data_IF_347258525337
#
_entry.id   IF_347258525337
#
_cell.length_a   1.000
_cell.length_b   1.000
_cell.length_c   1.000
_cell.angle_alpha   90.00
_cell.angle_beta   90.00
_cell.angle_gamma   90.00
#
_symmetry.space_group_name_H-M   'P 1'
#
loop_
_entity.id
_entity.type
_entity.pdbx_description
1 polymer ?
#
# COMPACT_ATOMS: atom_id res chain seq x y z
N UNK A 1 -19.17 -28.47 12.94
CA UNK A 1 -18.94 -29.23 11.65
C UNK A 1 -17.55 -28.21 10.95
N UNK A 2 -17.99 -26.89 10.58
CA UNK A 2 -17.17 -26.05 10.31
C UNK A 2 -15.82 -25.99 10.66
N UNK A 3 -15.53 -25.73 12.00
CA UNK A 3 -14.19 -26.00 12.19
C UNK A 3 -13.72 -26.97 12.25
N UNK A 4 -14.10 -27.99 11.55
CA UNK A 4 -13.26 -29.47 11.93
C UNK A 4 -13.23 -29.57 10.19
N UNK A 5 -14.22 -29.05 9.24
CA UNK A 5 -14.08 -28.72 7.73
C UNK A 5 -13.07 -27.91 7.63
N UNK A 6 -12.54 -26.66 8.41
CA UNK A 6 -11.40 -25.64 7.94
C UNK A 6 -10.41 -26.41 8.07
N UNK A 7 -10.58 -27.43 9.70
CA UNK A 7 -9.19 -28.30 10.02
C UNK A 7 -8.81 -28.71 8.95
N UNK A 8 -9.69 -29.85 8.93
CA UNK A 8 -9.03 -30.67 7.71
C UNK A 8 -8.89 -30.47 6.26
N UNK A 9 -8.89 -29.25 5.56
CA UNK A 9 -8.73 -28.73 4.74
C UNK A 9 -6.94 -28.06 4.86
N UNK A 10 -7.12 -27.79 5.93
CA UNK A 10 -5.76 -27.21 6.36
C UNK A 10 -4.41 -28.22 6.19
N UNK A 11 -4.85 -29.55 6.81
CA UNK A 11 -4.02 -30.16 6.84
C UNK A 11 -3.57 -30.94 5.44
N UNK A 12 -4.34 -30.99 4.40
CA UNK A 12 -3.68 -31.38 3.01
C UNK A 12 -3.37 -30.25 2.31
N UNK A 13 -2.66 -28.87 2.75
CA UNK A 13 -2.54 -27.60 1.62
C UNK A 13 -0.61 -28.13 2.46
N UNK A 14 0.06 -28.75 1.28
CA UNK A 14 1.79 -28.66 1.19
C UNK A 14 2.14 -27.07 1.92
N UNK A 15 2.84 -26.99 3.08
CA UNK A 15 3.18 -25.89 3.23
C UNK A 15 3.99 -25.50 2.08
N UNK A 16 3.31 -23.81 1.90
CA UNK A 16 4.10 -23.34 0.99
C UNK A 16 6.19 -23.40 1.39
N UNK A 17 6.84 -24.32 0.58
CA UNK A 17 8.20 -24.35 0.54
C UNK A 17 8.94 -23.28 0.40
N UNK A 18 9.36 -22.38 1.05
CA UNK A 18 9.95 -21.23 1.38
C UNK A 18 11.60 -21.20 1.41
N UNK A 19 11.91 -21.53 0.27
CA UNK A 19 12.95 -21.41 -0.34
C UNK A 19 13.95 -20.01 -0.34
N UNK A 20 14.12 -19.30 0.95
CA UNK A 20 15.34 -18.19 1.20
C UNK A 20 15.04 -17.30 1.81
N UNK A 21 16.36 -16.75 2.74
CA UNK A 21 16.37 -15.91 3.84
C UNK A 21 14.76 -15.28 4.05
N UNK A 22 13.78 -15.19 4.51
CA UNK A 22 12.51 -14.32 5.35
C UNK A 22 13.11 -13.56 5.53
N UNK A 23 13.89 -13.08 6.54
CA UNK A 23 14.09 -11.83 7.52
C UNK A 23 14.46 -11.01 6.80
N UNK A 24 15.33 -10.24 5.51
CA UNK A 24 14.67 -9.40 5.14
C UNK A 24 13.57 -8.87 4.10
N UNK A 25 13.03 -9.46 3.58
CA UNK A 25 11.69 -9.38 2.97
C UNK A 25 10.77 -9.12 4.30
N UNK A 26 10.87 -9.04 5.59
CA UNK A 26 9.98 -8.57 6.76
C UNK A 26 10.83 -7.36 6.64
N UNK A 27 11.91 -6.74 6.90
CA UNK A 27 12.71 -5.86 6.78
C UNK A 27 12.10 -4.99 5.74
N UNK A 28 12.00 -5.18 4.73
CA UNK A 28 11.14 -4.65 3.58
C UNK A 28 9.86 -4.55 3.33
N UNK A 29 9.07 -5.06 3.75
CA UNK A 29 7.94 -5.34 3.97
C UNK A 29 7.38 -4.16 4.89
N UNK A 30 8.19 -4.15 6.21
CA UNK A 30 7.85 -3.29 6.81
C UNK A 30 8.58 -2.07 7.11
N UNK A 31 9.21 -1.60 5.91
CA UNK A 31 9.71 -0.31 5.71
C UNK A 31 8.80 -0.07 4.72
N UNK A 32 8.05 -0.50 4.25
CA UNK A 32 7.02 -0.36 2.98
C UNK A 32 5.89 0.37 3.96
N UNK A 33 5.76 -0.53 4.65
CA UNK A 33 4.53 -0.11 5.94
C UNK A 33 4.17 1.76 6.11
N UNK A 34 6.18 1.84 6.88
CA UNK A 34 6.36 3.14 7.68
C UNK A 34 6.40 4.53 6.65
N UNK A 35 6.74 3.86 5.56
CA UNK A 35 6.84 4.81 3.82
C UNK A 35 5.23 5.38 3.80
N UNK A 36 4.80 4.17 3.65
CA UNK A 36 2.79 4.63 3.65
C UNK A 36 2.35 5.27 4.48
N UNK A 37 2.83 5.42 5.99
CA UNK A 37 2.14 5.70 7.19
C UNK A 37 2.73 7.31 6.92
N UNK A 38 3.77 7.27 6.47
CA UNK A 38 4.61 9.11 6.11
C UNK A 38 4.02 9.51 5.18
N UNK A 39 3.82 8.58 3.70
CA UNK A 39 2.74 9.17 3.12
C UNK A 39 1.00 9.59 3.63
N UNK A 40 0.64 8.92 4.53
CA UNK A 40 -0.49 9.45 4.66
C UNK A 40 -0.69 10.41 5.39
N UNK A 41 0.21 10.55 6.53
CA UNK A 41 0.43 11.87 7.19
C UNK A 41 0.51 13.02 6.23
N UNK A 42 1.45 13.11 4.96
CA UNK A 42 2.13 13.78 4.18
C UNK A 42 0.63 14.38 3.87
N UNK A 43 -0.42 13.42 2.88
CA UNK A 43 -1.46 13.75 2.20
C UNK A 43 -2.47 14.50 3.06
N UNK A 44 -2.56 14.29 4.37
CA UNK A 44 -3.10 14.46 5.05
C UNK A 44 -3.03 16.34 5.50
N UNK A 45 -1.80 16.59 5.32
CA UNK A 45 -1.01 18.17 5.23
C UNK A 45 -1.58 18.53 3.89
N UNK A 46 -1.70 17.91 2.85
CA UNK A 46 -1.86 18.85 1.61
C UNK A 46 -3.34 18.52 1.72
N UNK A 47 -4.18 18.21 2.36
CA UNK A 47 -5.53 18.27 2.61
C UNK A 47 -6.12 18.79 3.03
N UNK A 48 -5.11 19.43 4.41
CA UNK A 48 -5.39 20.54 5.27
C UNK A 48 -5.29 21.61 4.90
N UNK A 49 -3.88 21.82 3.97
CA UNK A 49 -3.51 23.08 3.51
C UNK A 49 -4.72 23.22 2.04
N UNK A 50 -5.15 22.96 1.55
CA UNK A 50 -6.61 22.68 0.42
C UNK A 50 -7.37 23.23 0.84
N UNK A 51 -7.96 22.73 1.80
CA UNK A 51 -8.90 22.87 3.13
C UNK A 51 -9.08 24.53 3.68
N UNK A 52 -7.46 25.20 4.08
CA UNK A 52 -7.27 26.36 4.66
C UNK A 52 -7.47 27.54 3.21
N UNK A 53 -6.45 27.11 2.22
CA UNK A 53 -7.15 28.00 0.59
C UNK A 53 -8.07 27.71 0.27
N UNK A 54 -8.69 27.30 0.23
CA UNK A 54 -10.03 26.79 -0.61
C UNK A 54 -11.08 28.23 0.22
N UNK A 55 -11.02 27.77 1.70
CA UNK A 55 -12.13 28.96 2.92
C UNK A 55 -11.10 30.63 2.49
N UNK A 56 -9.83 30.58 2.56
CA UNK A 56 -9.26 31.89 2.10
C UNK A 56 -9.96 32.33 0.78
N UNK A 57 -9.81 31.45 -0.10
CA UNK A 57 -10.47 32.30 -1.82
C UNK A 57 -11.60 32.04 -1.71
N UNK A 58 -12.74 31.60 -0.02
CA UNK A 58 -14.37 31.86 -0.75
C UNK A 58 -14.74 30.33 -1.76
N UNK A 59 -13.96 29.41 -1.98
CA UNK A 59 -14.13 28.25 -2.50
C UNK A 59 -14.03 28.47 -4.15
N UNK A 60 -13.76 29.98 -4.63
CA UNK A 60 -13.30 30.85 -6.16
C UNK A 60 -11.76 29.83 -6.16
N UNK A 61 -11.79 29.16 -8.11
CA UNK A 61 -10.62 29.56 -8.29
C UNK A 61 -9.63 28.00 -7.97
N UNK A 62 -10.43 26.55 -8.05
CA UNK A 62 -10.41 25.35 -7.72
C UNK A 62 -8.88 25.28 -7.97
N UNK A 63 -8.45 25.24 -9.54
CA UNK A 63 -7.61 25.08 -10.19
C UNK A 63 -6.28 25.68 -9.77
N UNK A 64 -6.66 27.07 -8.99
CA UNK A 64 -5.26 27.68 -8.36
C UNK A 64 -4.81 26.90 -6.86
N UNK A 65 -5.61 26.68 -6.01
CA UNK A 65 -5.39 25.96 -5.26
C UNK A 65 -3.82 25.14 -4.83
N UNK A 66 -3.95 24.43 -5.73
CA UNK A 66 -2.62 23.55 -5.41
C UNK A 66 -1.24 24.18 -5.79
N UNK A 67 -1.01 25.33 -6.48
CA UNK A 67 -0.06 26.23 -6.71
C UNK A 67 0.28 26.87 -5.20
N UNK A 68 -0.49 27.20 -4.63
CA UNK A 68 -0.55 28.29 -3.37
C UNK A 68 -0.26 27.30 -2.22
N UNK A 69 0.29 25.82 -2.14
CA UNK A 69 0.21 25.06 -0.96
C UNK A 69 1.65 25.23 -0.85
N UNK A 70 2.36 25.40 -1.49
CA UNK A 70 3.98 25.28 -1.47
C UNK A 70 4.58 24.01 -2.13
N UNK A 71 5.81 23.84 -0.44
CA UNK A 71 6.95 22.49 -1.14
C UNK A 71 6.17 21.30 -0.26
N UNK A 72 4.97 21.41 0.25
CA UNK A 72 4.58 19.73 1.40
C UNK A 72 3.94 19.02 0.37
N UNK A 73 2.93 19.59 -1.21
CA UNK A 73 2.53 18.74 -2.32
C UNK A 73 3.47 18.02 -3.03
N UNK A 74 4.74 18.71 -2.97
CA UNK A 74 6.02 17.96 -3.63
C UNK A 74 6.16 17.31 -3.17
N UNK A 75 6.81 17.04 -1.94
CA UNK A 75 7.49 16.22 -0.69
C UNK A 75 6.32 15.19 -0.54
N UNK A 76 4.72 14.98 -0.58
CA UNK A 76 3.89 13.69 -0.99
C UNK A 76 4.05 13.25 -2.43
N UNK A 77 4.23 13.87 -3.22
CA UNK A 77 4.47 13.51 -4.68
C UNK A 77 5.88 12.52 -4.79
N UNK A 78 6.65 13.54 -4.60
CA UNK A 78 8.08 12.70 -4.17
C UNK A 78 8.12 11.41 -3.47
N UNK A 79 7.69 11.18 -2.41
CA UNK A 79 7.25 10.24 -1.56
C UNK A 79 6.24 9.05 -2.12
N UNK A 80 5.33 9.82 -2.98
CA UNK A 80 4.68 8.57 -3.74
C UNK A 80 5.30 7.85 -4.74
N UNK A 81 6.70 8.44 -5.25
CA UNK A 81 7.55 7.47 -6.01
C UNK A 81 8.02 7.02 -5.24
N UNK A 82 8.65 6.69 -4.40
CA UNK A 82 9.29 6.32 -2.88
C UNK A 82 8.51 4.57 -2.93
N UNK A 83 7.17 5.01 -2.38
CA UNK A 83 5.93 4.09 -2.15
C UNK A 83 5.89 2.98 -3.68
N UNK A 84 6.14 3.64 -4.74
CA UNK A 84 5.98 2.70 -5.82
C UNK A 84 7.15 1.58 -6.01
N UNK A 85 8.06 2.30 -5.81
CA UNK A 85 9.30 1.45 -6.44
C UNK A 85 9.40 0.09 -4.79
N UNK A 86 9.21 0.75 -3.56
CA UNK A 86 9.40 -0.16 -2.35
C UNK A 86 8.15 -1.59 -2.79
N UNK A 87 6.85 -0.92 -2.93
CA UNK A 87 6.16 -1.93 -3.05
C UNK A 87 6.17 -3.17 -5.28
N UNK A 88 6.97 -2.48 -5.79
CA UNK A 88 7.50 -3.30 -7.12
C UNK A 88 7.78 -3.94 -6.96
N UNK A 89 9.51 -3.75 -5.89
CA UNK A 89 10.31 -4.62 -5.14
C UNK A 89 9.89 -5.44 -4.50
N UNK A 90 9.09 -4.95 -3.61
CA UNK A 90 8.34 -6.00 -2.60
C UNK A 90 7.77 -7.12 -3.94
N UNK A 91 7.24 -6.72 -4.96
CA UNK A 91 6.05 -7.74 -5.41
C UNK A 91 7.11 -8.85 -6.31
N UNK A 92 7.63 -8.32 -6.94
CA UNK A 92 8.91 -9.37 -7.16
C UNK A 92 9.64 -10.12 -6.63
N UNK A 93 10.06 -9.69 -5.12
CA UNK A 93 10.17 -10.65 -3.99
C UNK A 93 9.55 -12.07 -4.11
N UNK A 94 8.01 -11.44 -3.70
CA UNK A 94 6.79 -12.17 -3.50
C UNK A 94 7.07 -13.31 -4.59
N UNK A 95 6.81 -12.99 -5.97
CA UNK A 95 6.42 -13.60 -6.81
C UNK A 95 7.20 -14.49 -6.97
N UNK A 96 8.75 -14.11 -6.66
CA UNK A 96 10.37 -15.11 -6.63
C UNK A 96 10.47 -16.22 -5.60
N UNK A 97 9.64 -15.72 -4.44
CA UNK A 97 10.40 -16.60 -3.20
C UNK A 97 8.69 -17.45 -2.73
N UNK A 98 7.57 -17.23 -3.75
CA UNK A 98 5.83 -17.77 -3.08
C UNK A 98 5.76 -18.50 -4.10
N UNK A 99 5.45 -19.87 -4.47
CA UNK A 99 5.03 -20.20 -5.22
C UNK A 99 3.48 -20.41 -4.67
N UNK A 100 3.28 -20.26 -3.63
CA UNK A 100 1.24 -20.50 -3.19
C UNK A 100 0.96 -19.29 -3.38
N UNK A 101 -0.47 -20.13 -4.36
CA UNK A 101 -1.55 -18.75 -5.27
C UNK A 101 -1.69 -17.55 -4.05
N UNK A 102 -1.72 -17.51 -2.73
CA UNK A 102 -2.27 -16.61 -1.69
C UNK A 102 -1.65 -15.21 -1.72
N UNK A 103 0.13 -15.77 -2.01
CA UNK A 103 0.93 -14.32 -1.54
C UNK A 103 0.81 -13.74 -3.21
N UNK A 104 0.93 -14.48 -4.47
CA UNK A 104 1.29 -13.90 -5.40
C UNK A 104 -0.48 -13.08 -6.07
N UNK A 105 -1.75 -13.70 -5.19
CA UNK A 105 -2.57 -12.85 -5.27
C UNK A 105 -2.70 -11.75 -4.90
N UNK A 106 -2.38 -11.53 -2.97
CA UNK A 106 -1.88 -10.60 -2.93
C UNK A 106 -0.87 -9.29 -3.00
N UNK A 107 0.66 -9.97 -4.08
CA UNK A 107 1.18 -9.42 -4.92
C UNK A 107 0.36 -8.22 -5.92
N UNK A 108 -0.48 -9.11 -6.86
CA UNK A 108 -0.66 -8.89 -7.91
C UNK A 108 -1.96 -7.39 -7.48
N UNK A 109 -2.67 -7.84 -6.26
CA UNK A 109 -3.43 -6.85 -5.92
C UNK A 109 -2.64 -5.49 -5.33
N UNK A 110 -1.74 -6.08 -4.32
CA UNK A 110 -0.85 -4.84 -4.07
C UNK A 110 -0.60 -3.68 -5.84
N UNK A 111 0.09 -4.09 -6.07
CA UNK A 111 0.16 -3.33 -7.67
C UNK A 111 -1.50 -2.59 -8.31
N UNK A 112 -2.03 -3.40 -8.49
CA UNK A 112 -3.39 -3.15 -8.82
C UNK A 112 -3.64 -2.11 -8.29
N UNK A 113 -3.72 -1.86 -6.95
CA UNK A 113 -4.14 -1.26 -5.54
C UNK A 113 -3.32 0.48 -6.07
N UNK A 114 -2.27 0.29 -6.29
CA UNK A 114 -1.46 1.14 -6.09
C UNK A 114 -1.34 2.00 -7.75
N UNK A 115 -1.66 1.65 -8.59
CA UNK A 115 -1.51 1.96 -10.06
C UNK A 115 -2.92 3.00 -9.59
N UNK A 116 -3.75 2.44 -9.44
CA UNK A 116 -5.27 3.06 -8.76
C UNK A 116 -4.96 4.67 -8.14
N UNK A 117 -4.19 4.28 -6.58
CA UNK A 117 -3.79 5.17 -6.02
C UNK A 117 -3.09 5.99 -6.94
N UNK A 118 -1.89 6.03 -7.41
CA UNK A 118 -1.12 6.66 -8.28
C UNK A 118 -1.95 7.71 -9.36
N UNK A 119 -2.98 6.91 -10.07
CA UNK A 119 -4.00 7.53 -11.24
C UNK A 119 -5.12 8.26 -10.06
N UNK A 120 -5.57 8.20 -9.64
CA UNK A 120 -6.22 9.01 -8.84
C UNK A 120 -5.84 10.59 -7.76
N UNK A 121 -4.40 9.98 -7.80
CA UNK A 121 -3.80 11.28 -7.13
C UNK A 121 -3.31 12.46 -8.57
N UNK A 122 -3.25 11.80 -9.91
CA UNK A 122 -2.48 12.58 -10.78
C UNK A 122 -4.00 13.17 -10.99
N UNK A 123 -5.46 12.35 -11.06
CA UNK A 123 -6.96 13.62 -11.20
C UNK A 123 -6.66 14.35 -10.84
N UNK A 124 -6.46 14.31 -9.19
CA UNK A 124 -6.43 15.28 -7.96
C UNK A 124 -5.76 16.58 -8.35
N UNK A 125 -4.68 16.00 -8.75
CA UNK A 125 -3.14 17.30 -9.30
C UNK A 125 -3.45 18.15 -10.66
N UNK A 126 -4.65 17.09 -11.70
CA UNK A 126 -5.02 17.79 -12.95
C UNK A 126 -6.18 18.53 -13.34
N UNK A 127 -7.20 17.66 -12.24
CA UNK A 127 -8.77 18.07 -12.64
C UNK A 127 -9.07 18.67 -11.37
N UNK A 128 -8.47 19.67 -10.65
CA UNK A 128 -9.04 21.09 -9.93
C UNK A 128 -9.19 20.22 -8.95
N UNK A 129 -8.92 19.04 -8.39
CA UNK A 129 -9.32 18.48 -6.79
C UNK A 129 -10.27 17.79 -7.18
N UNK A 130 -11.05 17.22 -7.43
CA UNK A 130 -12.42 16.67 -7.94
C UNK A 130 -13.24 15.84 -6.82
N UNK A 131 -14.19 15.95 -6.12
CA UNK A 131 -14.47 15.08 -4.60
C UNK A 131 -14.40 13.79 -4.82
N UNK A 132 -14.54 13.37 -5.85
CA UNK A 132 -14.74 11.89 -5.83
C UNK A 132 -13.58 11.50 -6.10
N UNK A 133 -12.46 12.07 -6.95
CA UNK A 133 -11.28 11.49 -6.90
C UNK A 133 -10.41 11.34 -5.72
N UNK A 134 -11.05 12.51 -4.40
CA UNK A 134 -10.52 12.27 -3.40
C UNK A 134 -11.12 11.07 -2.56
N UNK A 135 -12.02 11.18 -2.22
CA UNK A 135 -12.83 9.68 -1.54
C UNK A 135 -12.07 8.60 -2.23
N UNK A 136 -11.76 8.35 -3.91
CA UNK A 136 -11.22 7.56 -3.78
C UNK A 136 -10.26 7.33 -3.75
N UNK A 137 -9.13 7.93 -3.72
CA UNK A 137 -7.56 8.30 -3.20
C UNK A 137 -7.59 7.91 -1.56
N UNK A 138 -8.43 8.34 -0.62
CA UNK A 138 -8.37 8.12 0.66
C UNK A 138 -8.46 6.12 0.95
N UNK A 139 -10.08 6.22 -0.17
CA UNK A 139 -10.50 4.40 0.11
C UNK A 139 -9.07 3.63 -0.61
N UNK A 140 -8.60 3.79 -1.66
CA UNK A 140 -7.02 2.75 -2.12
C UNK A 140 -6.15 3.15 -1.27
N UNK A 141 -5.82 4.22 -0.79
CA UNK A 141 -4.66 4.70 0.32
C UNK A 141 -4.77 3.55 1.58
N UNK A 142 -6.08 3.21 2.13
CA UNK A 142 -6.72 2.63 3.19
C UNK A 142 -6.14 1.14 2.56
N UNK A 143 -6.76 0.40 1.43
CA UNK A 143 -6.67 -0.56 1.23
C UNK A 143 -4.89 -1.21 0.40
N UNK A 144 -4.35 -0.28 0.23
CA UNK A 144 -3.18 -0.90 0.21
C UNK A 144 -2.13 -0.51 0.91
N UNK A 145 -2.69 0.04 2.19
CA UNK A 145 -2.14 -0.32 3.93
C UNK A 145 -2.04 -1.41 4.03
N UNK A 146 -3.75 -1.63 3.99
CA UNK A 146 -4.32 -2.83 4.33
C UNK A 146 -3.74 -4.21 3.56
N UNK A 147 -3.26 -4.34 2.46
CA UNK A 147 -2.47 -5.14 2.09
C UNK A 147 -1.15 -5.34 2.05
N UNK A 148 -0.48 -4.25 2.28
CA UNK A 148 0.72 -4.30 2.81
C UNK A 148 0.64 -4.92 4.22
N UNK A 149 -0.10 -4.50 5.12
CA UNK A 149 0.01 -5.04 6.21
C UNK A 149 -0.18 -6.86 6.42
N UNK A 150 -1.17 -7.21 5.41
CA UNK A 150 -1.84 -8.61 5.59
C UNK A 150 -0.37 -9.43 5.21
N UNK A 151 0.14 -8.63 3.40
CA UNK A 151 1.47 -9.50 3.21
C UNK A 151 2.80 -9.54 4.32
N UNK A 152 2.63 -8.48 5.20
CA UNK A 152 3.62 -8.63 6.03
C UNK A 152 3.49 -9.64 7.14
N UNK A 153 2.30 -9.88 7.51
CA UNK A 153 1.54 -10.95 8.21
C UNK A 153 2.17 -12.32 7.78
N UNK A 154 1.58 -12.70 6.60
CA UNK A 154 1.50 -13.51 6.25
C UNK A 154 3.31 -13.76 5.73
N UNK A 155 3.93 -12.89 5.25
CA UNK A 155 5.55 -13.34 5.26
C UNK A 155 6.38 -13.40 6.21
N UNK A 156 5.74 -12.92 7.83
CA UNK A 156 6.00 -13.29 9.35
C UNK A 156 5.58 -14.74 9.99
N UNK A 157 4.67 -14.91 9.30
CA UNK A 157 4.19 -16.63 9.71
C UNK A 157 4.81 -17.33 9.16
N UNK A 158 5.42 -17.34 7.31
CA UNK A 158 6.50 -18.19 7.39
C UNK A 158 7.32 -18.69 7.64
N UNK A 159 7.58 -17.70 8.80
CA UNK A 159 9.37 -17.71 9.26
C UNK A 159 8.89 -19.29 10.29
N UNK A 160 8.05 -18.92 11.24
CA UNK A 160 7.48 -20.34 12.58
C UNK A 160 7.42 -21.30 11.98
N UNK A 161 7.57 -21.44 10.68
CA UNK A 161 7.76 -23.48 10.26
C UNK A 161 9.37 -23.24 10.23
N UNK A 162 10.44 -23.22 11.22
CA UNK A 162 11.54 -23.67 11.50
C UNK A 162 11.12 -25.02 11.62
N UNK A 163 11.97 -26.07 11.00
CA UNK A 163 12.38 -27.63 11.33
C UNK A 163 12.67 -27.86 12.52
N UNK A 164 12.21 -27.77 13.58
CA UNK A 164 12.57 -28.93 14.38
C UNK A 164 12.17 -30.32 14.07
N UNK A 165 13.53 -30.98 13.30
CA UNK A 165 13.51 -32.05 12.81
C UNK A 165 14.86 -31.91 12.39
N UNK A 166 16.03 -32.11 13.28
CA UNK A 166 17.10 -33.23 12.78
C UNK A 166 17.96 -33.14 14.28
#
# INVERSE_FOLDING_TARGET
LIYTYNYAVSLGQKPAVVMAKIGWLKLLVLSSIVVSVLQIVLGTEVREAVDAISKRLNFAGRETWLAEIGKVFSYHRDMAILVLVLNLWIYREVKDKFSGKQALLIGNSLVIVLLIQIGSGLILSNFALPPYAQALHILFSTVLFSLQYYLYLLVYRTSTYDQEHN
#
